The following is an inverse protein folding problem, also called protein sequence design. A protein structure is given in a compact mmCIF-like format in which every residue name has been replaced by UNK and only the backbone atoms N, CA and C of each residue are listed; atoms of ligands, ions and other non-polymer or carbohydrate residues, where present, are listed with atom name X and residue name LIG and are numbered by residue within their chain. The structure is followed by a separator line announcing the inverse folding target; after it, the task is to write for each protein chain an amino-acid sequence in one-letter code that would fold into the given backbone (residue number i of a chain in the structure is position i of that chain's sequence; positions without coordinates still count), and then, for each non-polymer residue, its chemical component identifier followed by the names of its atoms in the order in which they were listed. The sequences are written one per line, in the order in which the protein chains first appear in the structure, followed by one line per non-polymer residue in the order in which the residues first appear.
data_IF_834645739717
#
_entry.id   IF_834645739717
#
_cell.length_a   1.000
_cell.length_b   1.000
_cell.length_c   1.000
_cell.angle_alpha   90.00
_cell.angle_beta   90.00
_cell.angle_gamma   90.00
#
_symmetry.space_group_name_H-M   'P 1'
#
loop_
_entity.id
_entity.type
_entity.pdbx_description
1 polymer ?
#
# COMPACT_ATOMS: atom_id res chain seq x y z
N UNK A 1 19.62 -5.15 -27.76
CA UNK A 1 20.41 -4.74 -26.66
C UNK A 1 19.75 -3.31 -26.38
N UNK A 2 19.89 -2.88 -24.97
CA UNK A 2 18.52 -1.85 -24.70
C UNK A 2 18.83 -0.61 -25.49
N UNK A 3 17.77 0.36 -25.39
CA UNK A 3 17.81 1.65 -26.32
C UNK A 3 18.84 2.97 -25.63
N UNK A 4 19.30 2.44 -24.34
CA UNK A 4 20.52 2.57 -23.23
C UNK A 4 21.92 3.24 -24.19
N UNK A 5 22.11 1.48 -24.35
CA UNK A 5 23.81 1.69 -24.77
C UNK A 5 24.37 2.57 -25.56
N UNK A 6 23.27 3.32 -26.60
CA UNK A 6 24.44 4.29 -26.84
C UNK A 6 24.77 5.75 -26.24
N UNK A 7 24.09 5.76 -24.87
CA UNK A 7 24.47 6.69 -24.07
C UNK A 7 24.84 5.90 -22.91
N UNK A 8 25.54 5.36 -22.55
CA UNK A 8 25.86 4.19 -21.48
C UNK A 8 27.49 4.83 -21.07
N UNK A 9 28.26 5.59 -21.36
CA UNK A 9 29.33 6.06 -21.23
C UNK A 9 29.15 7.12 -20.96
N UNK A 10 28.23 8.18 -21.30
CA UNK A 10 28.39 9.76 -20.77
C UNK A 10 27.54 9.41 -19.87
N UNK A 11 26.23 8.47 -20.07
CA UNK A 11 25.47 8.57 -18.30
C UNK A 11 26.17 8.57 -17.18
N UNK A 12 27.34 6.88 -17.16
CA UNK A 12 28.12 6.97 -16.17
C UNK A 12 29.09 8.05 -15.48
N UNK A 13 29.77 8.85 -16.88
CA UNK A 13 30.43 10.32 -16.82
C UNK A 13 29.38 11.27 -15.83
N UNK A 14 28.32 11.32 -16.35
CA UNK A 14 27.05 12.48 -16.01
C UNK A 14 26.90 11.75 -14.45
N UNK A 15 26.59 10.57 -14.17
CA UNK A 15 26.25 10.66 -12.90
C UNK A 15 27.82 10.24 -12.01
N UNK A 16 28.86 10.24 -12.05
CA UNK A 16 29.76 10.26 -11.48
C UNK A 16 29.85 11.90 -10.88
N UNK A 17 29.59 12.89 -11.59
CA UNK A 17 29.86 14.17 -11.47
C UNK A 17 28.31 14.65 -10.48
N UNK A 18 27.48 14.02 -10.72
CA UNK A 18 25.94 14.69 -10.00
C UNK A 18 26.49 13.38 -8.66
N UNK A 19 26.86 12.43 -8.40
CA UNK A 19 27.35 11.76 -7.46
C UNK A 19 28.29 13.04 -6.52
N UNK A 20 29.22 13.21 -7.26
CA UNK A 20 30.27 14.48 -6.48
C UNK A 20 29.99 15.77 -6.01
N UNK A 21 29.13 16.40 -7.07
CA UNK A 21 28.23 17.72 -6.64
C UNK A 21 27.01 17.64 -5.92
N UNK A 22 26.03 16.90 -5.73
CA UNK A 22 25.00 16.60 -4.93
C UNK A 22 24.79 15.72 -3.71
N UNK A 23 26.23 15.69 -3.28
CA UNK A 23 26.30 14.93 -2.05
C UNK A 23 26.37 15.93 -1.03
N UNK A 24 25.14 15.93 -0.08
CA UNK A 24 25.23 17.01 1.34
C UNK A 24 26.26 16.36 2.42
N UNK A 25 26.62 16.90 2.94
CA UNK A 25 26.99 16.07 4.73
C UNK A 25 25.71 15.79 5.73
N UNK A 26 25.83 14.72 6.02
CA UNK A 26 24.96 14.53 6.84
C UNK A 26 24.86 15.17 8.04
N UNK A 27 25.95 15.83 8.48
CA UNK A 27 26.06 16.52 9.60
C UNK A 27 24.90 17.76 9.78
N UNK A 28 24.98 18.54 8.36
CA UNK A 28 24.04 19.43 8.13
C UNK A 28 22.93 19.43 8.57
N UNK A 29 22.05 18.13 8.59
CA UNK A 29 20.99 17.99 8.82
C UNK A 29 20.42 18.31 10.32
N UNK A 30 21.14 17.99 11.04
CA UNK A 30 21.21 18.34 12.68
C UNK A 30 21.72 19.88 12.81
N UNK A 31 23.11 20.36 12.03
CA UNK A 31 22.85 21.69 11.97
C UNK A 31 22.18 22.71 11.88
N UNK A 32 21.18 22.16 10.89
CA UNK A 32 19.82 22.89 10.43
C UNK A 32 18.80 22.47 10.85
N UNK A 33 18.59 21.69 12.04
CA UNK A 33 17.66 21.25 12.85
C UNK A 33 16.56 20.20 11.58
N UNK A 34 17.08 20.15 10.23
CA UNK A 34 16.16 19.24 9.48
C UNK A 34 16.02 17.29 9.78
N UNK A 35 14.72 17.87 9.89
CA UNK A 35 14.57 16.06 10.52
C UNK A 35 14.49 15.29 8.88
N UNK A 36 15.19 14.16 8.32
CA UNK A 36 15.08 13.40 7.42
C UNK A 36 14.64 12.80 7.25
N UNK A 37 13.51 12.84 6.20
CA UNK A 37 12.60 12.04 5.61
C UNK A 37 11.36 12.33 6.94
N UNK A 38 11.22 13.85 7.09
CA UNK A 38 10.06 14.37 7.92
C UNK A 38 9.73 13.39 9.37
N UNK A 39 10.96 12.95 10.11
CA UNK A 39 11.38 12.48 11.25
C UNK A 39 12.58 12.89 12.12
N UNK A 40 12.36 12.95 13.33
CA UNK A 40 13.27 13.31 13.89
C UNK A 40 14.41 11.74 14.45
N UNK A 41 15.05 11.90 15.45
CA UNK A 41 16.08 10.49 15.95
C UNK A 41 15.64 9.58 16.50
N UNK A 42 14.33 10.03 16.99
CA UNK A 42 13.50 9.16 18.23
C UNK A 42 12.36 8.73 17.29
N UNK A 43 12.01 9.08 15.61
CA UNK A 43 11.22 8.49 14.97
C UNK A 43 9.95 9.25 15.32
N UNK A 44 9.74 10.03 15.86
CA UNK A 44 8.68 11.41 15.71
C UNK A 44 8.58 11.96 14.62
N UNK A 45 7.15 12.09 14.28
CA UNK A 45 6.90 12.87 12.50
C UNK A 45 7.11 14.15 12.98
N UNK A 46 7.36 14.71 11.87
CA UNK A 46 6.99 16.37 11.75
C UNK A 46 4.87 16.11 11.80
N UNK A 47 4.43 17.43 12.46
CA UNK A 47 3.17 17.41 12.62
C UNK A 47 3.00 18.66 11.26
N UNK A 48 2.24 17.49 10.12
CA UNK A 48 2.28 18.36 8.64
C UNK A 48 0.54 18.72 8.54
N UNK A 49 -0.49 18.03 9.16
CA UNK A 49 -1.68 18.51 8.87
C UNK A 49 -2.54 17.86 10.28
N UNK A 50 -3.80 17.99 9.73
CA UNK A 50 -5.03 17.54 10.58
C UNK A 50 -5.88 15.96 9.77
N UNK A 51 -6.44 15.79 10.34
CA UNK A 51 -7.47 14.62 9.93
C UNK A 51 -8.36 14.15 10.50
N UNK A 52 -9.97 13.98 10.18
CA UNK A 52 -11.25 13.40 10.59
C UNK A 52 -11.09 12.05 9.99
N UNK A 53 -9.91 11.64 9.42
CA UNK A 53 -10.39 10.56 8.57
C UNK A 53 -9.44 8.99 9.14
N UNK A 54 -8.90 9.20 9.51
CA UNK A 54 -7.92 8.50 10.80
C UNK A 54 -7.38 9.07 11.94
N UNK A 55 -7.16 8.14 13.01
CA UNK A 55 -6.35 7.80 13.83
C UNK A 55 -5.50 6.92 14.58
N UNK A 56 -4.32 6.69 14.74
CA UNK A 56 -2.95 5.94 15.09
C UNK A 56 -2.63 6.32 15.67
N UNK A 57 -2.56 5.51 17.12
CA UNK A 57 -2.04 5.74 18.80
C UNK A 57 -0.62 4.19 18.42
N UNK A 58 0.67 4.44 19.24
CA UNK A 58 1.29 3.36 19.74
C UNK A 58 1.62 3.87 20.65
N UNK A 59 1.26 5.07 21.66
CA UNK A 59 2.00 5.61 22.85
C UNK A 59 0.96 6.12 23.70
N UNK A 60 1.08 6.08 25.25
CA UNK A 60 0.23 6.31 25.78
C UNK A 60 0.73 7.22 26.82
N UNK A 61 0.57 7.84 27.39
CA UNK A 61 0.57 8.94 28.79
C UNK A 61 0.26 8.34 29.78
N UNK A 62 1.19 7.55 30.53
CA UNK A 62 1.36 6.86 31.71
C UNK A 62 2.73 7.74 32.94
N UNK A 63 1.48 8.47 33.85
CA UNK A 63 1.98 9.14 34.87
C UNK A 63 3.24 10.64 34.14
N UNK A 64 2.54 10.96 33.15
CA UNK A 64 3.08 12.23 32.17
C UNK A 64 4.47 11.68 31.10
N UNK A 65 4.47 10.29 31.66
CA UNK A 65 5.79 9.72 30.33
C UNK A 65 5.35 9.45 29.31
N UNK A 66 5.68 9.58 27.99
CA UNK A 66 5.42 8.80 26.86
C UNK A 66 5.61 7.55 27.33
N UNK A 67 4.68 6.34 26.74
CA UNK A 67 4.92 5.03 27.14
C UNK A 67 4.64 4.04 25.76
N UNK A 68 4.79 3.53 25.27
CA UNK A 68 4.79 2.13 24.00
C UNK A 68 3.66 1.60 24.49
N UNK A 69 2.49 1.68 23.94
CA UNK A 69 1.13 0.82 23.61
C UNK A 69 1.15 -0.11 23.04
N UNK A 70 -0.49 -1.37 23.00
CA UNK A 70 -0.56 -1.78 21.85
C UNK A 70 -1.23 -1.04 20.75
N UNK A 71 -0.84 -1.01 19.23
CA UNK A 71 -1.27 0.06 18.45
C UNK A 71 -2.64 -0.39 18.54
N UNK A 72 -3.54 0.81 18.00
CA UNK A 72 -4.83 1.68 18.09
C UNK A 72 -4.76 2.49 16.84
N UNK A 73 -5.76 1.62 15.84
CA UNK A 73 -6.50 2.42 15.07
C UNK A 73 -7.92 2.63 14.82
N UNK A 74 -8.29 3.99 14.96
CA UNK A 74 -9.62 4.02 14.29
C UNK A 74 -9.91 4.80 13.01
N UNK A 75 -11.03 4.42 12.36
CA UNK A 75 -11.45 5.03 11.26
C UNK A 75 -12.83 5.85 11.26
N UNK A 76 -12.46 7.49 11.20
CA UNK A 76 -13.71 8.68 11.54
C UNK A 76 -14.13 8.24 13.07
N UNK A 77 -13.38 8.05 13.77
CA UNK A 77 -13.05 7.43 14.90
C UNK A 77 -13.84 6.28 15.90
N UNK A 78 -14.59 5.07 14.71
CA UNK A 78 -14.53 4.23 15.01
C UNK A 78 -13.47 3.11 14.79
N UNK A 79 -13.25 2.52 15.88
CA UNK A 79 -11.86 1.73 16.72
C UNK A 79 -12.63 0.43 15.19
N UNK A 80 -10.97 0.09 15.08
CA UNK A 80 -11.00 -1.06 13.37
C UNK A 80 -11.50 -2.57 14.43
N UNK A 81 -10.93 -2.23 15.20
CA UNK A 81 -11.58 -3.91 16.15
C UNK A 81 -12.90 -3.96 16.12
N UNK A 82 -13.61 -2.91 16.58
CA UNK A 82 -15.34 -2.99 16.30
C UNK A 82 -15.53 -2.76 15.30
N UNK A 83 -15.60 -2.33 14.05
CA UNK A 83 -15.72 -2.21 13.10
C UNK A 83 -15.57 -3.70 12.17
N UNK A 84 -14.74 -4.29 12.64
CA UNK A 84 -14.24 -5.75 12.27
C UNK A 84 -15.48 -6.46 12.76
N UNK A 85 -15.72 -6.70 14.20
CA UNK A 85 -16.39 -7.50 14.80
C UNK A 85 -17.83 -7.40 14.77
N UNK A 86 -18.12 -5.93 14.01
CA UNK A 86 -20.12 -5.98 13.69
C UNK A 86 -19.60 -5.78 12.60
N UNK A 87 -19.11 -6.59 11.60
CA UNK A 87 -18.78 -6.79 9.98
C UNK A 87 -18.84 -8.78 9.84
N UNK A 88 -18.92 -9.16 11.19
CA UNK A 88 -18.89 -10.31 11.10
C UNK A 88 -19.76 -11.38 10.40
N UNK A 89 -20.45 -12.04 9.71
CA UNK A 89 -21.00 -12.52 8.34
C UNK A 89 -21.65 -11.31 8.16
N UNK A 90 -21.53 -10.26 7.40
CA UNK A 90 -22.04 -9.58 6.87
C UNK A 90 -21.33 -9.56 5.07
N UNK A 91 -21.70 -9.17 4.11
CA UNK A 91 -21.36 -9.37 2.77
C UNK A 91 -20.52 -8.33 2.62
N UNK A 92 -21.00 -7.02 2.83
CA UNK A 92 -20.70 -5.57 1.93
C UNK A 92 -19.71 -4.99 3.12
N UNK A 93 -18.47 -5.39 3.74
CA UNK A 93 -17.71 -4.91 4.89
C UNK A 93 -16.47 -3.68 3.88
N UNK A 94 -16.20 -4.14 2.95
CA UNK A 94 -16.09 -3.17 1.76
C UNK A 94 -16.43 -1.82 1.72
N UNK A 95 -17.56 -2.26 1.41
CA UNK A 95 -18.58 -1.07 0.63
C UNK A 95 -19.28 -0.21 1.93
N UNK A 96 -19.20 -0.64 3.33
CA UNK A 96 -19.78 -0.25 4.23
C UNK A 96 -18.73 0.87 5.16
N UNK A 97 -17.32 0.35 5.00
CA UNK A 97 -15.73 0.85 5.76
C UNK A 97 -15.85 1.88 4.44
N UNK A 98 -15.75 1.88 3.63
CA UNK A 98 -15.82 2.90 2.44
C UNK A 98 -16.76 4.13 1.91
N UNK A 99 -18.14 3.91 2.81
CA UNK A 99 -18.95 4.30 3.14
C UNK A 99 -18.20 6.03 4.38
N UNK A 100 -18.15 4.85 5.12
CA UNK A 100 -17.78 5.44 6.44
C UNK A 100 -16.53 6.53 6.16
N UNK A 101 -15.13 6.06 5.48
CA UNK A 101 -14.20 6.64 5.17
C UNK A 101 -14.67 7.59 4.54
N UNK A 102 -15.26 8.13 2.93
CA UNK A 102 -16.01 8.83 2.15
C UNK A 102 -16.97 10.20 2.99
N UNK A 103 -17.81 9.51 3.59
CA UNK A 103 -19.19 10.22 3.96
C UNK A 103 -18.94 10.75 5.21
N UNK A 104 -18.29 10.16 6.54
CA UNK A 104 -18.19 10.35 7.68
C UNK A 104 -18.92 10.01 8.57
N UNK A 105 -19.83 8.83 8.74
CA UNK A 105 -20.25 8.09 9.46
C UNK A 105 -20.55 6.46 8.94
N UNK A 106 -21.33 5.66 9.59
CA UNK A 106 -21.89 4.79 9.20
C UNK A 106 -23.28 4.78 8.56
N UNK A 107 -23.14 3.68 7.16
CA UNK A 107 -24.01 3.66 7.48
C UNK A 107 -25.71 3.38 7.67
N UNK A 108 -26.80 3.45 7.38
CA UNK A 108 -27.59 2.35 7.77
C UNK A 108 -28.14 1.21 6.42
N UNK A 109 -29.06 1.08 6.51
CA UNK A 109 -29.14 -0.50 5.59
C UNK A 109 -29.34 0.47 4.13
N UNK A 110 -30.35 1.21 4.28
CA UNK A 110 -30.81 2.21 2.57
C UNK A 110 -29.56 2.88 2.53
N UNK A 111 -28.68 3.28 3.17
CA UNK A 111 -27.66 4.18 2.70
C UNK A 111 -26.79 3.43 2.15
N UNK A 112 -26.62 2.21 2.55
CA UNK A 112 -24.83 1.08 2.29
C UNK A 112 -26.33 0.92 1.39
N UNK A 113 -27.63 0.16 0.77
CA UNK A 113 -28.00 0.32 -0.12
C UNK A 113 -28.13 1.04 -1.69
N UNK A 114 -28.21 2.00 -1.37
CA UNK A 114 -27.52 2.79 -2.33
C UNK A 114 -26.80 3.54 -3.10
N UNK A 115 -25.47 3.51 -1.59
CA UNK A 115 -23.81 3.55 -2.15
C UNK A 115 -23.17 2.15 -2.80
N UNK A 116 -23.76 1.26 -2.48
CA UNK A 116 -23.82 -0.42 -3.26
C UNK A 116 -24.11 -0.25 -4.81
N UNK A 117 -25.59 0.35 -4.86
CA UNK A 117 -26.20 0.77 -6.17
C UNK A 117 -25.44 1.92 -7.13
N UNK A 118 -24.93 2.58 -6.24
CA UNK A 118 -24.05 3.72 -6.91
C UNK A 118 -22.65 3.52 -7.20
N UNK A 119 -21.93 2.48 -6.64
CA UNK A 119 -20.75 1.57 -6.85
C UNK A 119 -21.06 1.19 -8.22
N UNK A 120 -22.62 0.39 -8.29
CA UNK A 120 -22.47 -0.25 -9.47
C UNK A 120 -22.67 -0.10 -11.08
N UNK A 121 -23.26 0.99 -10.88
CA UNK A 121 -22.97 1.94 -11.88
C UNK A 121 -22.08 2.78 -12.40
N UNK A 122 -20.96 2.22 -11.39
CA UNK A 122 -19.90 2.82 -12.01
C UNK A 122 -19.19 2.19 -12.21
N UNK A 123 -19.39 0.52 -11.90
CA UNK A 123 -19.03 -0.50 -12.70
C UNK A 123 -18.34 -0.55 -13.97
N UNK A 124 -18.28 0.50 -14.95
CA UNK A 124 -17.81 0.85 -16.59
C UNK A 124 -16.68 1.29 -16.69
N UNK A 125 -15.97 0.56 -18.17
CA UNK A 125 -15.31 1.12 -18.51
C UNK A 125 -15.46 1.47 -19.51
N UNK A 126 -15.23 2.72 -20.26
CA UNK A 126 -15.00 3.46 -21.52
C UNK A 126 -15.30 2.07 -22.88
N UNK A 127 -15.92 2.46 -23.69
CA UNK A 127 -16.08 1.56 -24.91
C UNK A 127 -14.15 1.45 -25.65
N UNK A 128 -14.31 -0.13 -25.67
CA UNK A 128 -13.26 -0.79 -26.48
C UNK A 128 -11.60 -0.05 -25.30
N UNK A 129 -11.84 0.06 -23.99
CA UNK A 129 -10.96 0.84 -23.18
C UNK A 129 -9.58 -0.45 -22.53
N UNK A 130 -10.35 -1.63 -22.55
CA UNK A 130 -9.88 -3.04 -22.68
C UNK A 130 -8.46 -3.10 -23.55
N UNK A 131 -9.30 -3.69 -24.90
CA UNK A 131 -8.54 -3.68 -25.54
C UNK A 131 -7.36 -2.49 -25.89
N UNK A 132 -7.63 -1.34 -26.32
CA UNK A 132 -6.92 -0.13 -26.67
C UNK A 132 -6.08 0.62 -25.64
N UNK A 133 -6.59 0.43 -24.34
CA UNK A 133 -5.57 0.71 -23.56
C UNK A 133 -4.48 -0.43 -22.84
N UNK A 134 -5.90 -1.32 -22.14
CA UNK A 134 -4.73 -2.17 -20.89
C UNK A 134 -4.54 -3.49 -21.81
N UNK A 135 -4.68 -4.08 -22.87
CA UNK A 135 -4.01 -4.51 -23.73
C UNK A 135 -3.25 -4.50 -24.50
N UNK A 136 -2.96 -3.44 -25.19
CA UNK A 136 -2.00 -2.88 -26.22
C UNK A 136 -0.86 -2.16 -25.61
N UNK A 137 -0.37 -2.10 -24.47
CA UNK A 137 0.59 -1.87 -23.26
C UNK A 137 0.83 -3.21 -21.94
N UNK A 138 0.76 -4.31 -22.23
CA UNK A 138 0.96 -5.11 -20.94
C UNK A 138 2.08 -4.81 -20.47
N UNK A 139 1.90 -5.50 -18.97
CA UNK A 139 3.14 -5.04 -18.64
C UNK A 139 3.35 -6.24 -17.77
N UNK A 140 4.68 -6.73 -17.13
CA UNK A 140 4.85 -7.25 -15.76
C UNK A 140 4.53 -6.39 -14.25
N UNK A 141 5.08 -5.16 -14.55
CA UNK A 141 4.63 -3.87 -13.93
C UNK A 141 3.39 -2.95 -13.53
N UNK A 142 2.38 -4.19 -12.71
CA UNK A 142 0.74 -4.01 -12.87
C UNK A 142 0.68 -2.54 -12.09
N UNK A 143 1.56 -2.25 -11.43
CA UNK A 143 1.34 -0.76 -10.84
C UNK A 143 1.19 0.02 -11.91
N UNK A 144 2.58 0.14 -12.97
CA UNK A 144 2.58 0.97 -13.99
C UNK A 144 1.34 0.74 -14.51
N UNK A 145 0.57 -0.18 -15.33
CA UNK A 145 -0.57 -0.98 -15.92
C UNK A 145 -2.01 -0.05 -15.36
N UNK A 146 -1.77 0.14 -14.25
CA UNK A 146 -3.19 0.49 -13.48
C UNK A 146 -2.50 1.87 -13.35
N UNK A 147 -1.69 2.74 -12.98
CA UNK A 147 -1.22 4.19 -13.25
C UNK A 147 -1.31 4.41 -14.66
N UNK A 148 -1.15 4.16 -15.41
CA UNK A 148 -1.49 4.04 -16.98
C UNK A 148 -3.06 4.26 -17.20
N UNK A 149 -3.50 3.55 -16.77
CA UNK A 149 -4.96 3.50 -16.88
C UNK A 149 -5.78 4.14 -16.49
N UNK A 150 -5.41 4.59 -15.32
CA UNK A 150 -5.99 6.02 -14.33
C UNK A 150 -6.00 7.76 -15.40
N UNK A 151 -4.50 7.64 -15.51
CA UNK A 151 -4.73 8.90 -16.17
C UNK A 151 -5.43 8.85 -17.79
N UNK A 152 -5.22 7.73 -17.88
CA UNK A 152 -5.57 7.84 -19.90
C UNK A 152 -7.56 7.48 -19.51
N UNK A 153 -8.02 7.36 -18.39
CA UNK A 153 -9.39 7.17 -18.20
C UNK A 153 -9.69 9.24 -18.35
N UNK A 154 -8.60 9.52 -17.82
CA UNK A 154 -8.99 11.69 -17.52
C UNK A 154 -9.29 12.27 -19.02
N UNK A 155 -9.04 11.09 -19.88
CA UNK A 155 -9.40 11.51 -21.44
C UNK A 155 -10.61 11.37 -22.21
N UNK A 156 -11.48 10.31 -20.86
CA UNK A 156 -12.82 9.92 -21.57
C UNK A 156 -13.49 10.58 -20.20
N UNK A 157 -13.32 11.08 -19.44
CA UNK A 157 -14.14 12.14 -18.79
C UNK A 157 -14.75 13.94 -18.98
N UNK A 158 -15.23 13.99 -19.48
CA UNK A 158 -15.53 15.31 -20.18
C UNK A 158 -15.39 17.22 -19.01
N UNK A 159 -15.73 16.22 -18.05
CA UNK A 159 -15.52 17.44 -16.61
C UNK A 159 -14.59 16.90 -15.92
N UNK A 160 -13.17 16.48 -16.52
CA UNK A 160 -12.14 16.45 -15.94
C UNK A 160 -11.30 17.67 -15.19
N UNK A 161 -11.42 18.85 -15.68
CA UNK A 161 -11.30 20.17 -15.86
C UNK A 161 -12.21 21.13 -14.69
N UNK A 162 -13.39 20.20 -14.22
CA UNK A 162 -14.37 20.94 -13.07
C UNK A 162 -13.77 20.39 -11.68
N UNK A 163 -13.72 21.52 -10.79
CA UNK A 163 -13.46 21.58 -9.76
C UNK A 163 -14.51 21.57 -8.95
N UNK A 164 -15.60 21.45 -9.01
CA UNK A 164 -16.46 21.16 -8.03
C UNK A 164 -16.55 20.54 -7.09
N UNK A 165 -16.44 20.03 -5.98
CA UNK A 165 -16.66 19.27 -5.16
C UNK A 165 -17.78 17.82 -5.38
N UNK A 166 -18.45 18.30 -5.64
CA UNK A 166 -19.53 17.15 -6.84
C UNK A 166 -19.03 16.18 -7.92
N UNK A 167 -18.51 16.79 -8.55
CA UNK A 167 -17.58 16.02 -9.72
C UNK A 167 -16.17 15.56 -9.09
N UNK A 168 -15.58 15.73 -8.30
CA UNK A 168 -14.57 15.34 -7.64
C UNK A 168 -14.89 14.28 -6.96
N UNK A 169 -16.27 14.30 -6.04
CA UNK A 169 -16.99 13.06 -5.37
C UNK A 169 -16.95 11.80 -6.63
N UNK A 170 -17.43 12.25 -7.65
CA UNK A 170 -18.00 11.55 -8.68
C UNK A 170 -17.24 10.58 -9.09
N UNK A 171 -15.83 11.17 -9.59
CA UNK A 171 -15.03 11.00 -10.59
C UNK A 171 -14.04 9.83 -8.83
N UNK A 172 -13.72 9.96 -7.75
CA UNK A 172 -13.68 9.57 -6.97
C UNK A 172 -14.50 7.99 -6.89
N UNK A 173 -15.63 8.41 -6.79
CA UNK A 173 -16.85 7.10 -6.62
C UNK A 173 -16.30 6.54 -7.88
N UNK A 174 -16.45 6.75 -9.23
CA UNK A 174 -15.77 6.14 -10.68
C UNK A 174 -14.57 5.26 -10.27
N UNK A 175 -13.30 5.89 -9.59
CA UNK A 175 -11.72 5.12 -9.62
C UNK A 175 -12.61 3.99 -8.47
N UNK A 176 -13.07 4.16 -7.26
CA UNK A 176 -13.13 3.41 -6.38
C UNK A 176 -13.81 1.89 -7.21
N UNK A 177 -14.75 2.41 -8.09
CA UNK A 177 -15.41 1.18 -8.51
C UNK A 177 -14.77 -0.02 -10.01
N UNK A 178 -14.10 0.96 -10.08
CA UNK A 178 -13.29 0.62 -11.40
C UNK A 178 -11.72 -0.15 -11.45
N UNK A 179 -11.43 0.02 -10.03
CA UNK A 179 -10.27 -0.16 -10.03
C UNK A 179 -9.90 -1.55 -9.65
N UNK A 180 -10.98 -2.55 -9.09
CA UNK A 180 -10.54 -3.93 -9.24
C UNK A 180 -10.63 -4.60 -10.90
N UNK A 181 -11.18 -3.91 -11.64
CA UNK A 181 -11.40 -3.97 -13.01
C UNK A 181 -10.05 -3.99 -13.84
N UNK A 182 -9.29 -2.30 -13.27
CA UNK A 182 -8.33 -2.32 -13.92
C UNK A 182 -7.05 -3.35 -13.65
N UNK A 183 -7.44 -3.82 -12.20
CA UNK A 183 -5.85 -4.50 -11.63
C UNK A 183 -6.37 -5.97 -12.43
N UNK A 184 -7.25 -6.54 -12.02
CA UNK A 184 -7.55 -7.85 -12.80
C UNK A 184 -7.25 -8.05 -14.20
N UNK A 185 -7.82 -6.80 -15.04
CA UNK A 185 -7.65 -6.94 -16.72
C UNK A 185 -6.08 -6.94 -16.71
N UNK A 186 -5.97 -5.99 -16.40
CA UNK A 186 -4.04 -5.98 -16.13
C UNK A 186 -3.38 -6.85 -15.93
N UNK A 187 -3.62 -7.60 -15.54
CA UNK A 187 -3.13 -9.20 -14.77
C UNK A 187 -3.23 -9.85 -15.86
N UNK A 188 -4.17 -10.41 -16.43
CA UNK A 188 -5.04 -11.47 -17.50
C UNK A 188 -4.14 -10.64 -19.15
N UNK A 189 -4.03 -9.29 -18.90
CA UNK A 189 -3.33 -8.98 -20.24
C UNK A 189 -1.87 -9.28 -20.39
N UNK A 190 -1.04 -9.29 -19.23
CA UNK A 190 0.02 -9.41 -18.82
C UNK A 190 0.49 -11.18 -18.68
N UNK A 191 -0.85 -11.91 -18.18
CA UNK A 191 -0.75 -12.93 -18.11
C UNK A 191 -0.87 -13.88 -19.35
N UNK A 192 -1.97 -13.13 -20.47
CA UNK A 192 -1.76 -13.54 -21.73
C UNK A 192 -0.76 -13.20 -22.85
N UNK A 193 0.21 -11.89 -23.07
CA UNK A 193 1.22 -11.62 -23.80
C UNK A 193 2.36 -11.84 -23.40
N UNK A 194 2.84 -12.02 -21.95
CA UNK A 194 3.88 -12.29 -21.68
C UNK A 194 4.53 -13.37 -20.80
N UNK A 195 3.25 -14.61 -20.67
CA UNK A 195 3.27 -15.46 -19.42
C UNK A 195 2.63 -16.83 -20.18
N UNK A 196 2.35 -16.76 -21.67
CA UNK A 196 1.13 -17.48 -22.60
C UNK A 196 0.36 -18.13 -21.83
N UNK A 197 0.08 -17.31 -20.91
CA UNK A 197 -2.11 -17.62 -20.12
C UNK A 197 -2.94 -17.27 -21.21
N UNK A 198 -4.18 -17.46 -20.53
CA UNK A 198 -5.34 -17.24 -21.34
C UNK A 198 -5.77 -15.97 -20.97
N UNK A 199 -6.39 -14.98 -21.71
CA UNK A 199 -6.95 -13.96 -21.57
C UNK A 199 -8.35 -14.40 -21.20
N UNK A 200 -9.03 -13.64 -19.86
CA UNK A 200 -10.03 -13.65 -18.93
C UNK A 200 -10.49 -12.47 -19.18
N UNK A 201 -12.16 -12.22 -19.58
CA UNK A 201 -12.75 -11.02 -19.50
C UNK A 201 -13.99 -10.84 -18.84
N UNK A 202 -14.20 -11.44 -17.88
CA UNK A 202 -15.16 -11.60 -16.91
C UNK A 202 -15.60 -10.29 -16.75
N UNK A 203 -16.82 -10.05 -16.80
CA UNK A 203 -17.68 -8.58 -16.58
C UNK A 203 -18.39 -8.64 -14.92
N UNK A 204 -17.53 -7.42 -13.68
CA UNK A 204 -18.49 -7.73 -12.69
C UNK A 204 -20.03 -7.70 -12.82
N UNK A 205 -20.36 -8.96 -11.81
CA UNK A 205 -21.75 -8.93 -11.31
C UNK A 205 -22.23 -8.04 -10.21
N UNK A 206 -23.33 -7.00 -10.79
CA UNK A 206 -24.09 -5.93 -10.00
C UNK A 206 -24.44 -6.54 -8.80
N UNK A 207 -24.76 -7.82 -8.10
CA UNK A 207 -25.22 -8.48 -7.45
C UNK A 207 -23.92 -8.97 -6.16
N UNK A 208 -22.92 -8.75 -6.29
CA UNK A 208 -21.51 -9.21 -6.08
C UNK A 208 -20.99 -8.27 -5.45
N UNK A 209 -20.71 -8.43 -3.85
CA UNK A 209 -19.33 -7.35 -3.15
C UNK A 209 -18.26 -6.78 -4.33
N UNK A 210 -17.39 -5.98 -3.79
CA UNK A 210 -16.37 -5.69 -4.51
C UNK A 210 -15.07 -6.75 -4.12
N UNK A 211 -15.22 -7.67 -3.23
CA UNK A 211 -14.49 -8.56 -3.08
C UNK A 211 -14.41 -10.21 -3.85
N UNK A 212 -16.24 -10.22 -3.90
CA UNK A 212 -16.56 -11.35 -4.36
C UNK A 212 -16.02 -11.28 -6.29
N UNK A 213 -16.38 -9.90 -6.38
CA UNK A 213 -16.55 -9.47 -8.59
C UNK A 213 -15.09 -9.49 -8.41
N UNK A 214 -13.63 -9.71 -7.51
CA UNK A 214 -12.17 -9.45 -7.26
C UNK A 214 -11.89 -10.90 -7.49
N UNK A 215 -12.43 -11.86 -6.93
CA UNK A 215 -12.16 -13.49 -7.12
C UNK A 215 -12.88 -13.94 -8.19
N UNK A 216 -14.31 -13.29 -8.71
CA UNK A 216 -14.89 -13.98 -9.82
C UNK A 216 -14.45 -13.32 -11.15
N UNK A 217 -13.87 -12.32 -11.23
CA UNK A 217 -13.00 -11.89 -12.25
C UNK A 217 -11.80 -12.12 -12.73
N UNK A 218 -11.24 -12.59 -11.53
CA UNK A 218 -9.65 -13.11 -11.65
C UNK A 218 -9.50 -14.54 -12.06
N UNK A 219 -10.52 -15.12 -11.34
CA UNK A 219 -10.45 -16.58 -11.91
C UNK A 219 -11.47 -17.13 -12.81
N UNK A 220 -10.48 -17.79 -13.89
CA UNK A 220 -10.82 -18.44 -14.97
C UNK A 220 -12.50 -19.65 -15.22
N UNK A 221 -12.51 -19.94 -13.47
CA UNK A 221 -13.96 -20.80 -13.51
C UNK A 221 -15.18 -20.14 -13.26
N UNK A 222 -14.85 -18.41 -12.55
CA UNK A 222 -15.20 -17.70 -11.62
C UNK A 222 -15.48 -18.05 -10.40
N UNK A 223 -14.91 -19.21 -9.72
CA UNK A 223 -15.40 -19.77 -8.64
C UNK A 223 -14.90 -19.60 -7.09
N UNK A 224 -15.82 -19.01 -6.26
CA UNK A 224 -15.35 -18.92 -5.02
C UNK A 224 -16.18 -19.11 -3.65
N UNK A 225 -15.59 -19.39 -2.75
CA UNK A 225 -16.02 -19.79 -1.52
C UNK A 225 -16.42 -18.44 -0.49
N UNK A 226 -17.76 -18.73 0.56
CA UNK A 226 -17.98 -17.65 0.84
C UNK A 226 -17.03 -16.81 1.74
N UNK A 227 -16.01 -17.72 2.45
CA UNK A 227 -15.24 -17.64 3.37
C UNK A 227 -13.73 -16.90 2.70
N UNK A 228 -13.61 -17.74 1.13
CA UNK A 228 -12.28 -16.75 0.43
C UNK A 228 -13.25 -14.87 0.37
N UNK A 229 -14.08 -15.40 0.28
CA UNK A 229 -14.77 -13.67 -0.20
C UNK A 229 -14.73 -12.95 0.89
N UNK A 230 -14.95 -13.86 2.14
CA UNK A 230 -15.24 -12.86 3.73
C UNK A 230 -13.66 -12.26 4.15
N UNK A 231 -13.01 -13.56 3.59
CA UNK A 231 -11.25 -12.89 4.01
C UNK A 231 -10.71 -12.29 3.51
N UNK A 232 -11.08 -12.21 1.62
CA UNK A 232 -10.58 -10.84 1.18
C UNK A 232 -11.52 -9.82 1.46
N UNK A 233 -12.29 -9.46 1.85
CA UNK A 233 -13.03 -8.10 2.20
C UNK A 233 -12.42 -7.63 3.41
N UNK A 234 -12.47 -8.52 4.10
CA UNK A 234 -11.36 -8.53 5.82
C UNK A 234 -9.78 -7.61 5.42
N UNK A 235 -9.34 -8.28 4.57
CA UNK A 235 -7.85 -7.68 3.61
C UNK A 235 -8.15 -6.25 3.52
N UNK A 236 -9.11 -6.55 2.15
CA UNK A 236 -9.08 -4.91 1.88
C UNK A 236 -9.40 -3.69 2.86
N UNK A 237 -10.49 -4.44 3.30
CA UNK A 237 -10.76 -3.16 4.83
C UNK A 237 -9.83 -2.70 5.35
N UNK A 238 -8.70 -3.43 6.02
CA UNK A 238 -7.56 -3.34 6.92
C UNK A 238 -6.19 -2.50 5.49
N UNK A 239 -6.65 -2.42 4.38
CA UNK A 239 -5.53 -1.69 3.32
C UNK A 239 -6.15 -0.38 3.22
N UNK A 240 -7.30 -0.31 3.61
CA UNK A 240 -7.90 0.90 2.94
C UNK A 240 -7.06 2.03 3.20
N UNK A 241 -6.77 2.27 5.21
CA UNK A 241 -6.38 3.87 5.43
C UNK A 241 -5.41 3.71 6.51
N UNK A 242 -4.48 4.22 6.69
CA UNK A 242 -3.17 4.52 7.33
C UNK A 242 -2.63 5.67 8.02
N UNK A 243 -3.37 6.80 8.26
CA UNK A 243 -3.20 8.05 8.34
C UNK A 243 -2.63 9.00 7.40
N UNK A 244 -2.79 10.31 7.09
CA UNK A 244 -2.52 11.20 6.76
C UNK A 244 -1.21 11.39 6.07
N UNK A 245 -0.21 10.87 7.03
CA UNK A 245 1.34 11.27 6.75
C UNK A 245 1.74 9.54 5.93
N UNK A 246 0.95 8.55 5.76
CA UNK A 246 1.42 7.51 5.09
C UNK A 246 1.88 8.04 3.55
N UNK A 247 2.97 7.79 3.08
CA UNK A 247 3.85 8.30 2.00
C UNK A 247 2.56 8.48 0.26
N UNK A 248 1.97 7.68 0.45
CA UNK A 248 0.86 8.07 -0.69
C UNK A 248 -0.07 8.37 -0.51
N UNK A 249 -0.82 8.31 0.96
CA UNK A 249 -1.57 9.68 1.36
C UNK A 249 -0.97 10.84 1.40
N UNK A 250 -0.05 11.10 1.81
CA UNK A 250 0.49 12.61 1.71
C UNK A 250 0.93 13.11 0.28
N UNK A 251 1.18 12.23 -0.49
CA UNK A 251 1.40 12.71 -2.07
C UNK A 251 -0.26 12.72 -1.93
N UNK A 252 -1.10 12.39 -1.85
CA UNK A 252 -1.88 12.66 -2.66
C UNK A 252 -2.64 13.99 -1.78
N UNK A 253 -2.51 14.84 -0.82
CA UNK A 253 -2.23 15.80 -0.18
C UNK A 253 -1.77 16.55 -0.65
N UNK A 254 -0.69 16.55 -1.22
CA UNK A 254 0.19 17.44 -1.53
C UNK A 254 -0.13 17.78 -2.69
N UNK A 255 -0.44 16.66 -4.12
CA UNK A 255 -0.67 16.84 -5.23
C UNK A 255 -2.46 17.67 -5.22
N UNK A 256 -3.02 17.25 -4.37
CA UNK A 256 -4.87 17.85 -4.37
C UNK A 256 -4.46 19.51 -4.13
N UNK A 257 -3.45 19.49 -3.24
CA UNK A 257 -3.37 21.10 -2.61
C UNK A 257 -2.64 22.08 -3.86
N UNK A 258 -2.21 21.58 -4.94
CA UNK A 258 -2.08 22.04 -5.98
C UNK A 258 -3.17 22.81 -6.92
N UNK A 259 -4.54 21.76 -6.97
CA UNK A 259 -5.62 21.81 -7.78
C UNK A 259 -5.28 20.97 -8.67
N UNK A 260 -4.65 20.00 -8.86
CA UNK A 260 -4.55 18.77 -9.87
C UNK A 260 -5.95 18.10 -9.64
N UNK A 261 -6.56 17.35 -11.06
CA UNK A 261 -7.43 16.74 -10.93
C UNK A 261 -7.60 15.62 -10.54
N UNK A 262 -8.67 14.96 -10.17
CA UNK A 262 -8.25 13.24 -8.95
C UNK A 262 -7.66 12.59 -9.74
N UNK A 263 -7.43 12.14 -11.32
CA UNK A 263 -6.98 11.33 -12.25
C UNK A 263 -5.74 11.34 -11.68
N UNK A 264 -4.87 12.44 -12.06
CA UNK A 264 -3.27 13.00 -12.15
C UNK A 264 -3.27 12.56 -10.13
N UNK A 265 -3.84 13.21 -8.84
CA UNK A 265 -4.35 13.19 -7.92
C UNK A 265 -3.59 11.65 -7.89
N UNK A 266 -4.63 10.60 -7.99
CA UNK A 266 -4.64 9.52 -7.68
C UNK A 266 -3.36 8.23 -8.78
N UNK A 267 -3.41 8.55 -9.61
CA UNK A 267 -2.13 8.77 -10.26
C UNK A 267 -0.47 8.46 -9.70
N UNK A 268 -0.34 9.58 -9.39
CA UNK A 268 0.91 10.47 -7.94
C UNK A 268 0.43 9.41 -6.68
N UNK A 269 -0.55 9.24 -6.48
CA UNK A 269 -0.35 8.09 -5.00
C UNK A 269 -0.44 6.79 -5.18
N UNK A 270 -0.86 6.47 -6.79
CA UNK A 270 0.04 4.90 -7.47
C UNK A 270 1.19 5.18 -7.49
N UNK A 271 1.91 5.74 -7.87
CA UNK A 271 3.35 5.83 -8.24
C UNK A 271 4.18 6.01 -7.12
N UNK A 272 3.27 6.58 -5.77
CA UNK A 272 4.30 6.45 -4.38
C UNK A 272 3.98 5.20 -3.83
N UNK A 273 2.91 4.30 -4.04
CA UNK A 273 2.94 2.91 -3.89
C UNK A 273 3.42 2.14 -4.16
N UNK A 274 3.73 2.28 -5.24
CA UNK A 274 4.76 1.18 -6.35
C UNK A 274 5.82 1.01 -6.09
N UNK A 275 6.37 2.34 -5.26
CA UNK A 275 7.94 2.34 -4.49
C UNK A 275 8.25 0.74 -3.96
N UNK A 276 9.51 0.29 -4.18
CA UNK A 276 9.72 -1.07 -2.84
C UNK A 276 9.95 -0.79 -1.58
N UNK A 277 10.11 0.50 -1.33
CA UNK A 277 10.27 1.04 0.16
C UNK A 277 8.34 1.01 1.29
N UNK A 278 7.47 1.03 0.49
CA UNK A 278 6.18 1.45 0.64
C UNK A 278 5.46 0.05 0.12
N UNK A 279 5.29 -0.13 -1.31
CA UNK A 279 4.24 -1.26 -1.61
C UNK A 279 4.04 -2.31 -1.71
N UNK A 280 5.81 -2.97 -1.87
CA UNK A 280 6.54 -4.31 -2.13
C UNK A 280 6.57 -5.08 -0.88
N UNK A 281 6.54 -4.49 0.37
CA UNK A 281 6.61 -5.23 1.83
C UNK A 281 5.83 -6.64 1.21
N UNK A 282 4.83 -6.96 1.44
CA UNK A 282 4.32 -8.64 1.49
C UNK A 282 4.80 -9.63 0.17
N UNK A 283 5.53 -9.15 -1.04
CA UNK A 283 6.12 -9.85 -1.95
C UNK A 283 7.72 -10.07 -0.85
N UNK A 284 7.84 -9.56 -0.69
CA UNK A 284 9.01 -9.73 0.03
C UNK A 284 9.53 -10.53 1.36
N UNK A 285 8.54 -10.60 2.31
CA UNK A 285 7.60 -11.78 3.11
C UNK A 285 7.50 -12.82 2.68
N UNK A 286 6.98 -12.68 1.20
CA UNK A 286 6.75 -14.40 0.82
C UNK A 286 8.00 -15.08 0.01
N UNK A 287 9.16 -13.68 -0.64
CA UNK A 287 10.22 -14.56 -0.84
C UNK A 287 10.99 -14.56 0.30
N UNK A 288 11.14 -14.32 1.43
CA UNK A 288 11.69 -14.72 2.86
C UNK A 288 10.90 -15.36 3.43
N UNK A 289 9.98 -15.94 3.45
CA UNK A 289 9.35 -17.25 3.66
C UNK A 289 9.91 -18.32 3.12
N UNK A 290 10.10 -18.53 1.87
CA UNK A 290 10.39 -19.30 0.70
C UNK A 290 11.77 -19.74 0.83
N UNK A 291 12.90 -18.80 0.78
CA UNK A 291 13.81 -18.62 1.02
C UNK A 291 14.38 -19.45 3.02
N UNK A 292 13.45 -19.02 3.72
CA UNK A 292 13.37 -19.87 4.80
C UNK A 292 13.32 -21.53 5.11
N UNK A 293 12.09 -21.77 4.33
CA UNK A 293 11.94 -23.22 4.04
C UNK A 293 13.02 -23.91 3.29
N UNK A 294 13.94 -23.02 2.28
CA UNK A 294 14.24 -23.93 1.25
C UNK A 294 16.26 -23.77 2.23
N UNK A 295 16.35 -23.58 3.62
CA UNK A 295 17.88 -23.50 4.12
C UNK A 295 17.79 -23.80 5.29
N UNK A 296 16.13 -24.37 6.04
CA UNK A 296 15.94 -25.07 7.34
C UNK A 296 15.13 -26.50 7.39
N UNK A 297 16.14 -27.13 7.98
CA UNK A 297 15.77 -28.76 7.30
C UNK A 297 14.76 -29.40 8.45
N UNK A 298 14.23 -28.31 9.41
CA UNK A 298 13.14 -28.31 10.19
C UNK A 298 12.67 -27.82 10.63
N UNK A 299 11.51 -27.05 10.53
CA UNK A 299 11.01 -25.60 9.97
C UNK A 299 10.68 -25.79 11.91
N UNK A 300 10.17 -27.06 12.45
CA UNK A 300 9.60 -27.28 13.66
C UNK A 300 10.47 -27.48 14.61
N UNK A 301 11.90 -27.26 14.34
CA UNK A 301 12.88 -27.01 15.76
C UNK A 301 13.08 -25.64 15.72
N UNK A 302 12.83 -25.00 16.63
CA UNK A 302 13.14 -23.24 17.18
C UNK A 302 14.28 -22.84 17.16
N UNK A 303 15.38 -23.93 16.93
CA UNK A 303 16.65 -23.25 17.56
C UNK A 303 17.08 -22.97 15.73
N UNK A 304 16.95 -24.00 15.20
CA UNK A 304 17.42 -23.80 13.90
C UNK A 304 17.02 -22.77 13.21
N UNK A 305 15.36 -22.85 13.40
CA UNK A 305 14.60 -21.30 12.80
C UNK A 305 15.14 -20.06 13.23
N UNK A 306 15.38 -20.25 14.92
CA UNK A 306 16.56 -19.04 15.31
C UNK A 306 17.55 -18.58 14.69
N UNK A 307 18.34 -19.87 14.55
CA UNK A 307 19.93 -19.39 13.99
C UNK A 307 19.45 -19.06 12.75
N UNK A 308 18.64 -19.33 12.05
CA UNK A 308 18.54 -18.92 10.07
C UNK A 308 17.83 -17.51 10.62
N UNK A 309 17.12 -16.97 11.09
CA UNK A 309 16.21 -15.69 11.25
C UNK A 309 18.01 -14.61 12.00
N UNK A 310 18.79 -15.40 12.98
CA UNK A 310 20.22 -14.65 13.20
C UNK A 310 21.39 -14.04 11.84
N UNK A 311 20.91 -15.01 10.68
CA UNK A 311 21.52 -15.15 9.55
C UNK A 311 20.76 -14.01 8.83
N UNK A 312 20.16 -13.76 8.55
CA UNK A 312 19.26 -12.53 7.95
C UNK A 312 19.20 -11.69 8.78
N UNK A 313 18.75 -11.30 9.92
CA UNK A 313 19.47 -10.15 11.12
C UNK A 313 20.95 -9.73 10.57
N UNK A 314 21.92 -10.68 10.55
CA UNK A 314 23.54 -10.47 10.38
C UNK A 314 23.62 -10.07 8.77
N UNK A 315 22.75 -9.96 8.24
CA UNK A 315 22.83 -9.67 6.39
C UNK A 315 23.83 -10.93 5.75
N UNK A 316 23.66 -12.12 6.40
CA UNK A 316 24.50 -13.28 5.74
C UNK A 316 23.66 -14.34 5.17
N UNK A 317 22.28 -14.02 4.72
CA UNK A 317 21.11 -15.19 4.13
C UNK A 317 20.07 -13.46 3.83
N UNK A 318 19.61 -14.80 2.74
CA UNK A 318 18.34 -14.00 2.04
C UNK A 318 19.18 -12.94 1.10
N UNK A 319 18.15 -11.55 1.05
CA UNK A 319 18.72 -10.15 0.24
C UNK A 319 19.62 -9.49 1.08
N UNK A 320 20.70 -9.86 1.69
CA UNK A 320 21.59 -9.48 2.48
C UNK A 320 21.69 -7.96 2.87
N UNK A 321 20.26 -7.96 3.08
CA UNK A 321 19.73 -6.23 4.03
C UNK A 321 19.37 -6.26 5.22
N UNK A 322 20.13 -7.26 5.94
CA UNK A 322 19.51 -7.75 7.42
C UNK A 322 18.04 -7.23 8.06
N UNK A 323 17.21 -7.43 6.78
CA UNK A 323 15.34 -7.11 7.01
C UNK A 323 14.96 -8.20 7.56
N UNK A 324 14.43 -9.06 8.41
CA UNK A 324 13.58 -9.63 8.87
C UNK A 324 12.15 -8.73 8.24
N UNK A 325 10.90 -8.86 7.21
CA UNK A 325 10.19 -8.71 6.58
C UNK A 325 8.95 -8.70 7.06
N UNK A 326 7.85 -8.24 7.37
CA UNK A 326 6.80 -7.72 7.89
C UNK A 326 7.21 -7.48 9.20
N UNK A 327 8.29 -7.40 9.47
CA UNK A 327 8.73 -7.11 11.28
C UNK A 327 8.81 -5.48 11.61
N UNK A 328 8.73 -4.86 12.48
CA UNK A 328 8.45 -3.57 12.54
C UNK A 328 7.96 -2.39 11.63
N UNK A 329 7.29 -1.49 12.29
CA UNK A 329 6.48 -0.57 11.89
C UNK A 329 6.94 0.76 11.84
N UNK A 330 6.85 1.74 11.04
CA UNK A 330 7.33 3.41 11.42
C UNK A 330 6.23 3.81 13.00
N UNK A 331 5.48 3.61 13.35
CA UNK A 331 4.50 3.56 14.68
C UNK A 331 4.74 3.03 15.21
N UNK A 332 4.27 1.65 14.63
CA UNK A 332 4.00 0.71 16.33
C UNK A 332 5.21 -0.04 16.46
N UNK A 333 5.17 -0.07 17.90
CA UNK A 333 6.33 -1.02 18.23
C UNK A 333 5.59 -2.30 18.98
N UNK A 334 4.85 -2.28 19.52
CA UNK A 334 4.43 -3.69 20.60
C UNK A 334 3.56 -4.58 19.55
N UNK A 335 2.48 -3.61 18.79
CA UNK A 335 1.27 -4.25 17.89
C UNK A 335 1.17 -3.81 17.06
N UNK A 336 0.34 -3.78 15.80
CA UNK A 336 0.10 -3.42 14.81
C UNK A 336 -1.13 -4.12 14.74
N UNK A 337 -2.63 -3.13 14.92
CA UNK A 337 -4.13 -3.82 15.35
C UNK A 337 -4.35 -4.26 13.94
N UNK A 338 -4.33 -4.19 12.57
CA UNK A 338 -4.60 -4.79 11.40
C UNK A 338 -3.82 -6.09 11.46
N UNK A 339 -2.62 -6.21 11.57
CA UNK A 339 -2.34 -7.67 11.39
C UNK A 339 -2.77 -8.51 12.85
N UNK A 340 -3.16 -8.25 14.05
CA UNK A 340 -3.54 -8.65 15.13
C UNK A 340 -5.23 -9.54 14.91
N UNK A 341 -5.87 -8.56 14.22
CA UNK A 341 -7.27 -8.48 13.68
C UNK A 341 -7.06 -9.96 12.80
N UNK A 342 -6.34 -9.35 11.65
CA UNK A 342 -6.41 -9.97 10.18
C UNK A 342 -6.03 -11.79 10.43
N UNK A 343 -4.63 -11.98 12.13
CA UNK A 343 -4.31 -13.52 11.76
C UNK A 343 -5.29 -14.53 12.03
N UNK A 344 -6.73 -14.08 12.81
CA UNK A 344 -7.76 -14.99 13.01
C UNK A 344 -8.65 -15.32 11.75
N UNK A 345 -8.36 -14.37 10.81
CA UNK A 345 -9.19 -14.80 9.81
C UNK A 345 -7.83 -15.56 8.64
N UNK A 346 -6.81 -15.54 8.84
CA UNK A 346 -5.65 -15.97 8.36
C UNK A 346 -5.85 -17.65 8.71
N UNK A 347 -5.79 -17.75 9.93
CA UNK A 347 -5.61 -19.11 10.52
C UNK A 347 -7.21 -20.14 10.05
N UNK A 348 -8.15 -19.25 10.08
CA UNK A 348 -9.43 -19.56 9.68
C UNK A 348 -9.37 -20.18 7.87
N UNK A 349 -8.95 -19.72 7.02
CA UNK A 349 -8.62 -19.94 5.65
C UNK A 349 -7.33 -20.73 5.68
N UNK A 350 -6.30 -20.96 6.67
CA UNK A 350 -5.75 -21.93 6.60
C UNK A 350 -6.00 -23.02 7.01
N UNK A 351 -6.73 -23.08 7.67
CA UNK A 351 -7.55 -24.50 7.96
C UNK A 351 -8.61 -24.98 6.93
N UNK A 352 -9.25 -23.97 6.29
CA UNK A 352 -10.13 -24.64 5.49
C UNK A 352 -9.84 -25.66 4.14
N UNK A 353 -8.46 -24.69 3.68
CA UNK A 353 -7.75 -24.69 2.53
C UNK A 353 -6.29 -26.07 2.97
N UNK A 354 -6.49 -26.55 4.25
CA UNK A 354 -5.64 -27.74 4.35
C UNK A 354 -4.18 -27.43 4.84
N UNK A 355 -3.98 -25.70 4.78
CA UNK A 355 -2.77 -25.18 4.90
C UNK A 355 -1.92 -24.86 6.51
N UNK A 356 -2.39 -25.88 7.47
CA UNK A 356 -2.54 -25.06 8.91
C UNK A 356 -1.09 -25.16 9.22
N UNK A 357 0.11 -26.16 8.92
CA UNK A 357 1.29 -26.24 8.89
C UNK A 357 1.95 -24.95 8.06
N UNK A 358 1.69 -24.63 7.34
CA UNK A 358 1.89 -23.26 6.55
C UNK A 358 1.90 -21.91 7.56
N UNK A 359 0.70 -21.78 8.19
CA UNK A 359 0.09 -21.33 9.12
C UNK A 359 0.94 -21.22 10.62
N UNK A 360 1.37 -22.87 11.00
CA UNK A 360 1.66 -22.67 12.29
C UNK A 360 3.38 -22.67 11.88
N UNK A 361 4.03 -22.67 10.84
CA UNK A 361 5.30 -22.09 10.49
C UNK A 361 5.58 -20.44 10.86
N UNK A 362 4.33 -19.63 9.68
CA UNK A 362 4.01 -18.21 9.82
C UNK A 362 4.60 -17.70 11.54
N UNK A 363 3.58 -18.12 12.55
CA UNK A 363 3.22 -18.23 13.70
C UNK A 363 4.57 -18.52 14.50
N UNK A 364 5.66 -19.38 13.59
CA UNK A 364 6.72 -19.70 14.91
C UNK A 364 7.78 -18.69 14.55
N UNK A 365 7.79 -18.13 13.09
CA UNK A 365 8.99 -16.76 12.39
C UNK A 365 8.18 -15.42 13.52
N UNK A 366 6.72 -15.57 13.33
CA UNK A 366 6.27 -14.23 13.93
C UNK A 366 6.85 -14.55 15.66
N UNK A 367 6.94 -15.32 16.24
CA UNK A 367 7.12 -15.31 18.13
C UNK A 367 8.91 -14.79 17.90
N UNK A 368 9.38 -15.67 17.04
CA UNK A 368 10.79 -15.98 17.25
C UNK A 368 11.78 -14.99 16.72
N UNK A 369 11.16 -13.97 14.94
CA UNK A 369 12.18 -12.82 14.84
C UNK A 369 11.82 -11.59 15.89
N UNK A 370 11.25 -10.96 16.83
CA UNK A 370 11.04 -10.10 17.26
C UNK A 370 12.06 -10.26 18.42
N UNK A 371 12.39 -11.68 19.11
CA UNK A 371 13.67 -11.69 20.18
C UNK A 371 14.74 -12.02 19.41
N UNK A 372 14.98 -12.16 18.06
CA UNK A 372 16.25 -12.16 17.36
C UNK A 372 16.79 -10.74 17.24
N UNK A 373 15.81 -9.98 16.92
CA UNK A 373 15.98 -8.84 15.94
C UNK A 373 16.49 -8.25 17.86
N UNK A 374 15.69 -8.21 18.73
CA UNK A 374 16.07 -7.32 20.02
C UNK A 374 17.50 -8.01 19.94
N UNK A 375 17.89 -9.34 20.42
CA UNK A 375 19.03 -9.57 20.67
C UNK A 375 20.06 -8.95 19.93
N UNK A 376 20.00 -9.43 18.69
CA UNK A 376 21.13 -9.07 17.56
C UNK A 376 21.40 -7.40 17.47
N UNK A 377 20.01 -6.76 17.59
CA UNK A 377 20.42 -5.01 17.20
C UNK A 377 20.45 -4.22 18.64
N UNK A 378 20.10 -4.92 19.91
CA UNK A 378 19.68 -4.00 21.00
C UNK A 378 18.85 -3.06 20.98
N UNK A 379 17.46 -3.54 20.24
CA UNK A 379 16.36 -2.71 20.36
C UNK A 379 15.28 -3.14 21.17
N UNK A 380 15.32 -2.26 22.34
CA UNK A 380 14.48 -2.88 23.46
C UNK A 380 13.03 -2.23 23.25
N UNK A 381 13.02 -1.48 22.28
CA UNK A 381 11.48 -1.03 22.01
C UNK A 381 10.28 -1.91 21.30
N UNK A 382 10.40 -2.91 21.78
CA UNK A 382 9.57 -4.41 20.76
C UNK A 382 9.45 -3.91 19.39
N UNK A 383 9.43 -5.27 18.97
CA UNK A 383 9.35 -5.30 17.09
C UNK A 383 8.20 -6.39 16.91
N UNK A 384 7.14 -5.45 16.39
CA UNK A 384 5.84 -6.57 16.07
C UNK A 384 5.80 -6.93 14.27
N UNK A 385 4.83 -7.60 14.18
CA UNK A 385 4.22 -8.06 12.98
C UNK A 385 3.46 -6.63 12.69
N UNK A 386 3.37 -6.39 11.32
CA UNK A 386 2.77 -5.28 10.22
C UNK A 386 1.85 -5.93 9.44
N UNK A 387 0.63 -5.36 8.87
CA UNK A 387 -0.59 -5.92 7.99
C UNK A 387 0.40 -6.81 6.94
N UNK A 388 1.40 -6.26 6.37
CA UNK A 388 1.95 -7.28 5.20
C UNK A 388 2.73 -8.66 5.53
N UNK A 389 2.90 -9.16 6.75
CA UNK A 389 3.35 -10.15 7.49
C UNK A 389 2.54 -11.24 7.10
N UNK A 390 1.28 -10.75 6.97
CA UNK A 390 0.18 -12.06 6.21
C UNK A 390 -0.29 -12.25 5.47
N UNK A 391 -0.69 -10.78 4.47
CA UNK A 391 -1.20 -10.46 3.60
C UNK A 391 -0.92 -11.41 2.20
N UNK A 392 0.34 -11.39 2.00
CA UNK A 392 0.76 -12.43 0.66
C UNK A 392 0.73 -13.82 0.99
N UNK A 393 0.19 -14.57 2.46
CA UNK A 393 -0.09 -15.23 2.13
C UNK A 393 -1.25 -15.93 2.43
N UNK A 394 -2.03 -14.50 2.69
CA UNK A 394 -3.72 -14.77 2.91
C UNK A 394 -3.85 -15.14 0.70
N UNK A 395 -3.15 -13.74 0.53
CA UNK A 395 -3.60 -13.87 -1.79
C UNK A 395 -2.68 -15.07 -2.27
N UNK A 396 -1.88 -15.73 -1.35
CA UNK A 396 -1.71 -16.85 -1.83
C UNK A 396 -2.72 -18.00 -1.60
N UNK A 397 -2.83 -18.13 -0.35
CA UNK A 397 -4.41 -19.17 -0.29
C UNK A 397 -5.48 -19.32 -1.28
N UNK A 398 -5.73 -17.35 -1.64
CA UNK A 398 -6.82 -17.50 -2.61
C UNK A 398 -6.48 -17.45 -3.82
N UNK A 399 -5.59 -17.73 -3.92
CA UNK A 399 -4.95 -17.76 -5.84
C UNK A 399 -4.50 -16.77 -6.51
N UNK A 400 -4.74 -15.45 -5.75
CA UNK A 400 -4.07 -14.38 -6.50
C UNK A 400 -2.31 -13.99 -6.83
N UNK A 401 -2.39 -13.81 -8.07
CA UNK A 401 -0.85 -14.06 -8.56
C UNK A 401 -0.41 -13.03 -7.75
N UNK A 402 1.09 -13.45 -7.77
CA UNK A 402 1.97 -12.48 -6.73
C UNK A 402 2.50 -10.65 -7.43
N UNK A 403 1.78 -11.09 -8.97
CA UNK A 403 1.92 -9.88 -9.58
C UNK A 403 0.57 -9.10 -9.38
N UNK A 404 -0.21 -9.20 -8.61
CA UNK A 404 -1.34 -8.56 -8.39
C UNK A 404 -1.02 -8.00 -6.58
N UNK A 405 -0.14 -8.41 -5.80
CA UNK A 405 -0.52 -7.95 -4.09
C UNK A 405 -0.12 -6.63 -4.09
N UNK A 406 0.91 -5.84 -4.62
CA UNK A 406 0.47 -4.23 -4.66
C UNK A 406 -0.70 -3.42 -5.43
N UNK A 407 -1.32 -4.20 -6.52
CA UNK A 407 -2.49 -3.78 -7.39
C UNK A 407 -3.28 -3.68 -6.15
N UNK A 408 -3.49 -5.06 -5.19
CA UNK A 408 -4.95 -5.38 -4.06
C UNK A 408 -4.78 -4.11 -2.99
N UNK A 409 -3.45 -3.75 -3.06
CA UNK A 409 -2.95 -2.63 -1.88
C UNK A 409 -3.91 -1.76 -2.40
N UNK A 410 -3.73 -1.33 -3.81
CA UNK A 410 -4.33 -0.16 -4.57
C UNK A 410 -5.65 0.13 -4.46
N UNK A 411 -6.02 -1.09 -4.53
CA UNK A 411 -7.64 -1.52 -4.59
C UNK A 411 -7.98 -0.91 -3.50
N UNK A 412 -7.90 -1.74 -2.39
CA UNK A 412 -8.12 -0.82 -1.15
C UNK A 412 -8.07 0.53 -0.87
N UNK A 413 -6.56 1.03 -1.12
CA UNK A 413 -6.37 2.01 -0.98
C UNK A 413 -6.90 3.50 -1.43
N UNK A 414 -7.45 3.54 -2.48
CA UNK A 414 -8.16 4.67 -3.31
C UNK A 414 -8.60 4.84 -2.36
N UNK A 415 -9.85 4.31 -1.59
CA UNK A 415 -10.77 4.73 -0.64
C UNK A 415 -10.19 5.90 0.11
N UNK A 416 -9.27 5.59 0.62
CA UNK A 416 -8.57 6.25 2.09
C UNK A 416 -8.13 7.17 1.32
N UNK A 417 -7.36 6.97 0.02
CA UNK A 417 -6.92 8.48 -0.81
C UNK A 417 -8.01 9.19 -1.51
N UNK A 418 -9.21 8.76 -1.58
CA UNK A 418 -10.31 9.68 -2.38
C UNK A 418 -10.57 10.23 -1.02
N UNK A 419 -11.10 9.82 0.39
CA UNK A 419 -11.28 10.37 1.40
C UNK A 419 -10.54 12.01 1.99
N UNK A 420 -9.19 11.18 2.11
CA UNK A 420 -7.82 12.85 2.24
C UNK A 420 -8.13 13.62 0.88
N UNK A 421 -8.10 13.08 -0.51
CA UNK A 421 -8.57 14.10 -1.45
C UNK A 421 -9.54 14.96 -1.16
N UNK A 422 -11.02 14.92 -0.78
CA UNK A 422 -12.16 15.38 -0.11
C UNK A 422 -11.86 15.99 0.93
N UNK A 423 -11.62 15.46 1.71
CA UNK A 423 -11.30 16.45 3.38
C UNK A 423 -9.58 17.50 2.67
N UNK A 424 -9.04 17.41 1.83
CA UNK A 424 -8.28 18.61 1.69
C UNK A 424 -8.90 19.47 0.65
N UNK A 425 -9.62 19.16 -0.21
CA UNK A 425 -10.39 20.36 -0.71
C UNK A 425 -11.30 20.94 -0.31
N UNK A 426 -12.51 20.41 1.09
CA UNK A 426 -13.16 21.34 1.29
C UNK A 426 -12.30 22.31 2.92
N UNK A 427 -11.00 21.53 3.31
CA UNK A 427 -10.43 22.14 4.31
C UNK A 427 -9.48 23.15 3.75
N UNK A 428 -8.47 23.11 2.68
CA UNK A 428 -6.80 23.84 2.58
C UNK A 428 -7.50 24.61 1.23
N UNK A 429 -6.97 25.77 1.29
CA UNK A 429 -6.90 27.24 -0.13
C UNK A 429 -5.49 27.25 -0.15
N UNK A 430 -4.44 26.43 0.43
CA UNK A 430 -2.89 26.92 0.21
C UNK A 430 -2.60 25.64 -0.25
N UNK A 431 -1.56 26.20 -1.09
CA UNK A 431 -0.43 24.60 -1.40
C UNK A 431 0.33 24.62 -0.27
N UNK A 432 0.70 22.99 -0.28
CA UNK A 432 1.57 22.31 0.71
C UNK A 432 2.81 22.56 0.29
N UNK A 433 3.80 23.55 0.62
CA UNK A 433 4.87 24.01 -0.22
C UNK A 433 6.17 23.79 1.52
N UNK A 434 6.66 22.98 1.44
CA UNK A 434 7.93 23.12 2.73
C UNK A 434 8.89 23.65 2.56
N UNK A 435 9.34 24.03 3.37
CA UNK A 435 10.81 25.41 2.93
C UNK A 435 12.12 23.96 3.04
N UNK A 436 13.17 24.82 1.92
CA UNK A 436 14.49 23.95 1.68
C UNK A 436 15.36 24.72 1.98
N UNK A 437 16.61 24.24 3.15
CA UNK A 437 17.71 25.15 2.94
C UNK A 437 19.02 25.24 1.87
N UNK A 438 19.38 26.12 0.94
CA UNK A 438 20.33 25.73 0.21
C UNK A 438 21.82 25.81 1.20
N UNK A 439 22.47 24.79 0.87
CA UNK A 439 24.01 24.46 1.83
C UNK A 439 25.13 25.07 0.31
N UNK A 440 24.83 25.23 -1.17
CA UNK A 440 25.77 25.88 -1.62
C UNK A 440 25.92 27.42 -1.74
N UNK A 441 26.99 27.56 -1.48
CA UNK A 441 27.68 29.14 -1.91
C UNK A 441 27.10 29.75 -2.87
N UNK A 442 26.91 30.57 -2.92
CA UNK A 442 26.73 31.85 -4.33
C UNK A 442 28.29 31.27 -4.76
N UNK A 443 27.86 31.75 -6.46
CA UNK A 443 29.17 31.93 -7.50
C UNK A 443 28.37 33.11 -8.56
N UNK A 444 29.87 33.29 -9.07
CA UNK A 444 29.34 33.77 -9.85
C UNK A 444 29.53 33.56 -11.50
N UNK A 445 28.83 34.18 -12.01
CA UNK A 445 28.56 33.45 -13.68
C UNK A 445 29.75 33.65 -14.34
N UNK A 446 30.41 32.82 -15.09
CA UNK A 446 31.28 32.40 -15.82
C UNK A 446 31.09 32.57 -17.24
N UNK A 447 31.49 33.12 -18.16
CA UNK A 447 31.00 32.97 -19.69
C UNK A 447 32.06 31.57 -19.82
N UNK A 448 31.33 30.86 -21.07
CA UNK A 448 32.10 29.93 -21.12
C UNK A 448 33.62 29.40 -21.41
N UNK A 449 33.75 30.72 -22.36
CA UNK A 449 34.90 30.74 -22.71
C UNK A 449 36.26 31.14 -21.38
N UNK A 450 35.90 31.30 -20.22
CA UNK A 450 36.58 30.96 -18.53
C UNK A 450 36.16 29.98 -17.75
N UNK A 451 35.54 28.92 -18.75
CA UNK A 451 35.46 27.77 -17.60
C UNK A 451 35.87 26.76 -18.09
N UNK A 452 36.85 25.93 -16.91
CA UNK A 452 38.10 25.22 -17.26
C UNK A 452 37.09 23.79 -17.58
#
# INVERSE_FOLDING_TARGET
MGEYAAIEKEAKLFTEMCVHNDAIDPNLFDEFGVKRGLRDKDGNGVLAGITNISRIDAFEMRDGVKTPCDGKLWYRGYNVYDLIRGLRGKRYGFEEVAYLLLLGDLPNEQQLHEFTDCLTKCRALPSNFVRDVIMKAPSKDLMNSLTRSVLTLASYDDSVGDNSLQTQMEQCIKLISVFPMLAVYGYHAYNYYLNDGSMYIHRPRPELSAAENLLQMLRPDQQYTPLEAHVLDIALLLHMEHGGGNNSTFTTRVVTSSGADTYSVIAAALSSLKGPKHGGANIKVMEMMDDIRAHVSDVTDEDEMRAYIGKIVDKEAFDHKGLVYGMGHAVYSLSDPRAVVFKSFVQQLAMAKGRKADFDFYNTVERLAPQVIAEKRHIYKGVSTNVDFYSGFVYNMLGIPVELYTPMFAVARVVGWSAHRMEELVNVDKIIRPAYKSVMATRDYLPMENRD
#
